data_IF_558156157905
#
_entry.id   IF_558156157905
#
_cell.length_a   1.000
_cell.length_b   1.000
_cell.length_c   1.000
_cell.angle_alpha   90.00
_cell.angle_beta   90.00
_cell.angle_gamma   90.00
#
_symmetry.space_group_name_H-M   'P 1'
#
loop_
_entity.id
_entity.type
_entity.pdbx_description
1 polymer ?
#
# COMPACT_ATOMS: atom_id res chain seq x y z
N UNK A 1 -37.10 48.21 -39.49
CA UNK A 1 -37.49 46.86 -39.07
C UNK A 1 -36.14 45.86 -39.28
N UNK A 2 -36.15 45.90 -37.74
CA UNK A 2 -34.40 45.01 -37.26
C UNK A 2 -33.25 44.45 -37.99
N UNK A 3 -32.50 45.18 -37.42
CA UNK A 3 -30.69 44.55 -37.91
C UNK A 3 -30.76 42.71 -37.77
N UNK A 4 -29.70 42.65 -38.20
CA UNK A 4 -28.22 41.34 -38.79
C UNK A 4 -28.64 40.85 -37.46
N UNK A 5 -28.55 38.95 -37.40
CA UNK A 5 -28.30 38.15 -36.49
C UNK A 5 -27.05 37.42 -37.38
N UNK A 6 -25.78 37.74 -37.03
CA UNK A 6 -24.56 37.27 -37.14
C UNK A 6 -24.56 35.91 -36.00
N UNK A 7 -23.93 34.83 -36.60
CA UNK A 7 -23.98 33.52 -35.79
C UNK A 7 -23.29 33.76 -34.99
N UNK A 8 -23.07 33.48 -33.69
CA UNK A 8 -22.36 33.47 -32.28
C UNK A 8 -22.12 31.80 -32.66
N UNK A 9 -20.46 31.55 -32.19
CA UNK A 9 -19.74 30.10 -31.79
C UNK A 9 -19.96 30.15 -30.85
N UNK A 10 -20.32 29.11 -30.53
CA UNK A 10 -20.77 28.29 -28.58
C UNK A 10 -18.71 28.56 -28.35
N UNK A 11 -18.67 29.14 -27.84
CA UNK A 11 -17.15 29.00 -26.87
C UNK A 11 -17.70 28.29 -25.99
N UNK A 12 -18.04 27.03 -26.19
CA UNK A 12 -16.82 26.29 -25.16
C UNK A 12 -15.76 26.53 -24.23
N UNK A 13 -16.71 26.45 -22.50
CA UNK A 13 -15.86 26.58 -21.92
C UNK A 13 -14.43 26.10 -21.67
N UNK A 14 -13.17 26.34 -22.08
CA UNK A 14 -12.14 25.73 -22.41
C UNK A 14 -12.24 24.99 -20.23
N UNK A 15 -12.29 24.19 -20.29
CA UNK A 15 -12.21 22.71 -19.14
C UNK A 15 -10.55 23.11 -18.87
N UNK A 16 -10.26 23.52 -18.00
CA UNK A 16 -8.88 23.76 -17.55
C UNK A 16 -9.13 22.29 -17.04
N UNK A 17 -7.72 21.80 -17.91
CA UNK A 17 -7.38 20.52 -18.25
C UNK A 17 -6.40 21.33 -16.81
N UNK A 18 -6.10 21.09 -15.68
CA UNK A 18 -5.07 21.40 -14.81
C UNK A 18 -4.53 19.54 -14.96
N UNK A 19 -3.84 19.67 -15.81
CA UNK A 19 -2.26 18.82 -15.51
C UNK A 19 -2.84 17.71 -15.13
N UNK A 20 -3.47 16.42 -15.70
CA UNK A 20 -3.45 15.10 -15.58
C UNK A 20 -1.72 14.76 -16.64
N UNK A 21 -0.64 15.18 -15.84
CA UNK A 21 0.68 14.48 -15.90
C UNK A 21 1.24 14.19 -14.95
N UNK A 22 0.34 12.95 -13.96
CA UNK A 22 1.05 12.73 -12.73
C UNK A 22 0.95 11.07 -13.06
N UNK A 23 1.58 10.27 -12.98
CA UNK A 23 1.42 8.85 -13.49
C UNK A 23 0.27 8.46 -13.09
N UNK A 24 -0.52 7.52 -13.42
CA UNK A 24 -1.11 6.32 -13.41
C UNK A 24 -0.53 5.81 -12.29
N UNK A 25 -0.09 6.20 -11.42
CA UNK A 25 0.89 5.62 -10.09
C UNK A 25 0.02 4.49 -9.38
N UNK A 26 0.25 3.35 -10.06
CA UNK A 26 -0.52 1.82 -9.08
C UNK A 26 0.15 2.01 -7.99
N UNK A 27 -0.50 2.77 -7.29
CA UNK A 27 0.05 2.86 -5.89
C UNK A 27 -0.20 1.73 -5.03
N UNK A 28 1.07 1.04 -4.68
CA UNK A 28 1.11 0.00 -4.21
C UNK A 28 -0.53 -0.24 -2.88
N UNK A 29 -0.93 -1.24 -2.65
CA UNK A 29 -1.61 -1.26 -1.67
C UNK A 29 -1.30 -1.67 -0.41
N UNK A 30 -0.19 -1.99 -0.25
CA UNK A 30 0.94 -1.64 0.85
C UNK A 30 1.72 -0.48 1.07
N UNK A 31 1.87 0.57 -0.09
CA UNK A 31 2.41 2.09 0.22
C UNK A 31 1.83 2.40 1.68
N UNK A 32 0.34 2.66 1.82
CA UNK A 32 0.06 3.29 3.10
C UNK A 32 0.52 2.82 4.67
N UNK A 33 0.73 0.93 4.84
CA UNK A 33 1.44 0.30 5.19
C UNK A 33 3.43 0.82 5.62
N UNK A 34 3.41 0.67 4.86
CA UNK A 34 4.80 1.22 4.47
C UNK A 34 5.38 2.39 5.24
N UNK A 35 4.47 3.55 4.75
CA UNK A 35 4.44 5.10 5.26
C UNK A 35 4.09 4.90 6.87
N UNK A 36 3.34 3.92 7.65
CA UNK A 36 2.98 3.73 8.42
C UNK A 36 4.18 3.32 9.21
N UNK A 37 4.74 2.11 8.96
CA UNK A 37 5.70 1.51 9.38
C UNK A 37 6.81 2.20 9.61
N UNK A 38 7.48 3.34 8.81
CA UNK A 38 8.27 3.84 8.47
C UNK A 38 8.15 5.29 9.77
N UNK A 39 7.12 5.63 9.95
CA UNK A 39 6.66 6.70 10.66
C UNK A 39 6.91 6.10 12.01
N UNK A 40 6.74 4.36 12.22
CA UNK A 40 6.88 4.18 13.58
C UNK A 40 8.09 3.17 14.19
N UNK A 41 9.44 3.87 13.15
CA UNK A 41 10.59 3.38 13.12
C UNK A 41 10.84 1.81 12.24
N UNK A 42 10.15 1.21 11.92
CA UNK A 42 10.26 0.20 11.18
C UNK A 42 10.68 -0.19 10.52
N UNK A 43 12.02 -0.62 9.39
CA UNK A 43 12.43 -0.50 7.91
C UNK A 43 11.14 -1.85 7.32
N UNK A 44 10.56 -1.08 6.28
CA UNK A 44 9.78 -1.80 5.87
C UNK A 44 10.36 -2.01 4.29
N UNK A 45 10.37 -3.01 3.79
CA UNK A 45 10.97 -3.08 2.65
C UNK A 45 10.43 -4.16 1.58
N UNK A 46 9.86 -3.61 0.45
CA UNK A 46 9.05 -4.48 -0.57
C UNK A 46 10.02 -5.43 -0.91
N UNK A 47 9.20 -7.03 -1.00
CA UNK A 47 9.71 -8.30 -1.36
C UNK A 47 9.42 -7.92 -2.97
N UNK A 48 10.65 -8.11 -3.44
CA UNK A 48 10.36 -8.40 -4.76
C UNK A 48 9.79 -9.71 -5.74
N UNK A 49 8.30 -9.48 -6.14
CA UNK A 49 7.72 -10.50 -6.31
C UNK A 49 8.71 -11.94 -6.73
N UNK A 50 9.00 -12.76 -6.61
CA UNK A 50 9.54 -13.51 -7.99
C UNK A 50 8.57 -14.04 -8.71
N UNK A 51 8.99 -13.61 -9.42
CA UNK A 51 8.29 -14.33 -10.60
C UNK A 51 7.51 -15.76 -10.70
N UNK A 52 6.22 -15.82 -10.57
CA UNK A 52 5.83 -17.41 -10.65
C UNK A 52 5.86 -18.03 -11.56
N UNK A 53 6.44 -19.29 -11.87
CA UNK A 53 6.64 -20.13 -12.80
C UNK A 53 4.98 -20.09 -14.21
N UNK A 54 4.07 -19.91 -13.66
CA UNK A 54 2.66 -19.79 -14.08
C UNK A 54 2.17 -18.21 -14.54
N UNK A 55 2.90 -17.55 -14.74
CA UNK A 55 2.64 -15.78 -14.82
C UNK A 55 1.52 -14.87 -14.21
N UNK A 56 1.31 -16.15 -12.95
CA UNK A 56 0.67 -15.15 -12.14
C UNK A 56 1.43 -13.67 -11.40
N UNK A 57 0.31 -13.18 -10.92
CA UNK A 57 0.74 -12.18 -10.01
C UNK A 57 1.03 -12.91 -8.67
N UNK A 58 1.86 -12.48 -8.05
CA UNK A 58 2.26 -12.81 -6.78
C UNK A 58 1.58 -12.04 -5.90
N UNK A 59 1.21 -12.04 -4.63
CA UNK A 59 0.39 -11.11 -4.03
C UNK A 59 1.63 -9.64 -3.67
N UNK A 60 1.82 -8.24 -3.71
CA UNK A 60 2.65 -7.77 -2.95
C UNK A 60 3.12 -8.37 -1.60
N UNK A 61 4.36 -7.82 -1.10
CA UNK A 61 4.74 -8.38 0.14
C UNK A 61 5.65 -7.12 0.68
N UNK A 62 5.73 -6.90 2.19
CA UNK A 62 6.88 -6.27 2.67
C UNK A 62 7.30 -6.72 3.95
N UNK A 63 8.70 -7.21 3.55
CA UNK A 63 9.63 -7.31 4.77
C UNK A 63 9.69 -6.59 6.07
N UNK A 64 9.52 -7.06 6.80
CA UNK A 64 9.58 -5.47 7.99
C UNK A 64 10.74 -5.84 9.20
N UNK A 65 11.51 -5.12 8.95
CA UNK A 65 12.90 -5.73 9.98
C UNK A 65 13.31 -4.65 10.74
N UNK A 66 14.26 -4.88 11.79
CA UNK A 66 14.63 -3.89 12.86
C UNK A 66 15.94 -3.65 12.10
N UNK A 67 16.25 -2.61 12.88
CA UNK A 67 17.55 -1.41 12.94
C UNK A 67 18.89 -2.46 12.51
N UNK A 68 18.51 -3.50 12.97
CA UNK A 68 19.98 -4.98 13.17
C UNK A 68 19.80 -6.01 11.71
N UNK A 69 18.45 -5.77 10.98
CA UNK A 69 18.06 -6.48 9.75
C UNK A 69 17.60 -7.79 10.05
N UNK A 70 17.45 -8.22 11.43
CA UNK A 70 16.03 -8.98 11.74
C UNK A 70 14.90 -8.92 11.81
N UNK A 71 14.17 -9.94 10.69
CA UNK A 71 12.78 -9.90 10.53
C UNK A 71 11.54 -10.27 11.46
N UNK A 72 11.62 -9.03 11.87
CA UNK A 72 10.03 -9.10 12.42
C UNK A 72 8.53 -9.67 12.20
N UNK A 73 8.51 -8.97 11.23
CA UNK A 73 7.14 -9.31 10.21
C UNK A 73 7.00 -9.10 9.11
N UNK A 74 6.16 -10.32 8.25
CA UNK A 74 5.52 -10.20 6.89
C UNK A 74 4.41 -9.42 6.79
N UNK A 75 4.22 -8.36 5.60
CA UNK A 75 2.77 -7.48 5.29
C UNK A 75 2.53 -8.13 3.84
N UNK A 76 1.18 -8.89 4.11
CA UNK A 76 1.00 -9.04 2.49
C UNK A 76 -0.37 -8.42 2.11
N UNK A 77 -1.04 -8.37 1.22
CA UNK A 77 -2.25 -8.34 0.95
C UNK A 77 -2.81 -9.55 0.25
N UNK A 78 -3.93 -9.90 0.85
CA UNK A 78 -4.89 -10.67 0.63
C UNK A 78 -5.35 -10.94 -1.00
N UNK A 79 -4.93 -12.07 -1.36
CA UNK A 79 -5.43 -12.03 -3.18
C UNK A 79 -6.56 -11.65 -3.39
N UNK A 80 -7.66 -11.89 -2.43
CA UNK A 80 -9.00 -11.66 -2.73
C UNK A 80 -9.61 -10.56 -1.96
N UNK A 81 -8.68 -10.12 -1.06
CA UNK A 81 -9.69 -9.70 0.27
C UNK A 81 -8.43 -8.23 0.41
N UNK A 82 -8.61 -6.96 0.14
CA UNK A 82 -8.21 -5.83 0.43
C UNK A 82 -7.72 -6.19 2.01
N UNK A 83 -7.96 -6.92 3.00
CA UNK A 83 -7.02 -6.95 3.84
C UNK A 83 -5.63 -7.62 4.44
N UNK A 84 -4.64 -6.74 4.77
CA UNK A 84 -4.01 -7.14 5.10
C UNK A 84 -2.98 -8.31 5.81
N UNK A 85 -1.87 -8.73 5.65
CA UNK A 85 -1.79 -10.21 6.30
C UNK A 85 -0.84 -10.07 6.92
N UNK A 86 -0.28 -9.79 7.93
CA UNK A 86 0.80 -9.75 8.62
C UNK A 86 1.23 -10.89 9.52
N UNK A 87 2.42 -11.48 8.92
CA UNK A 87 3.24 -13.00 9.71
C UNK A 87 4.02 -12.20 10.70
N UNK A 88 3.99 -12.71 12.09
CA UNK A 88 4.99 -12.91 12.61
C UNK A 88 5.57 -13.76 13.05
N UNK A 89 7.10 -13.84 12.02
CA UNK A 89 7.73 -15.52 12.54
C UNK A 89 8.25 -15.67 14.02
N UNK A 90 8.98 -14.75 14.53
CA UNK A 90 9.81 -14.55 15.86
C UNK A 90 8.58 -15.60 16.63
N UNK A 91 7.23 -15.81 16.63
CA UNK A 91 6.40 -16.06 17.25
C UNK A 91 5.39 -17.81 17.02
N UNK A 92 6.61 -18.34 16.00
CA UNK A 92 6.08 -19.29 15.72
C UNK A 92 5.17 -19.02 14.32
N UNK A 93 5.39 -17.97 13.23
CA UNK A 93 4.55 -18.32 12.14
C UNK A 93 2.93 -17.45 12.82
N UNK A 94 2.55 -16.85 13.61
CA UNK A 94 0.99 -16.38 13.20
C UNK A 94 0.68 -15.44 12.75
N UNK A 95 -0.01 -15.53 11.72
CA UNK A 95 -0.79 -14.91 10.69
C UNK A 95 -2.65 -14.21 11.22
N UNK A 96 -1.94 -13.03 11.35
CA UNK A 96 -2.96 -11.32 11.43
C UNK A 96 -3.77 -11.59 10.59
N UNK A 97 -5.03 -11.03 10.26
CA UNK A 97 -5.22 -10.90 9.10
C UNK A 97 -6.26 -9.05 9.52
N UNK A 98 -5.74 -8.34 9.19
CA UNK A 98 -5.69 -6.97 9.79
C UNK A 98 -6.58 -5.99 7.85
N UNK A 99 -7.59 -5.32 8.64
CA UNK A 99 -8.86 -4.79 7.85
C UNK A 99 -7.91 -3.07 7.33
N UNK A 100 -8.25 -2.51 6.13
CA UNK A 100 -7.32 -1.53 5.97
C UNK A 100 -7.79 -0.51 6.63
N UNK A 101 -9.21 -0.69 7.08
CA UNK A 101 -9.61 0.63 8.25
C UNK A 101 -8.81 0.41 9.61
N UNK A 102 -8.15 -0.68 10.20
CA UNK A 102 -7.37 -0.84 11.09
C UNK A 102 -6.04 -1.44 11.02
N UNK A 103 -5.38 -0.56 9.90
CA UNK A 103 -3.96 -0.35 9.66
C UNK A 103 -3.38 0.08 10.44
N UNK A 104 -3.56 0.70 11.81
CA UNK A 104 -3.22 1.67 12.80
C UNK A 104 -2.34 0.65 13.33
N UNK A 105 -3.07 -1.01 13.87
CA UNK A 105 -2.89 -2.06 14.88
C UNK A 105 -1.91 -2.65 14.13
N UNK A 106 -1.01 -2.80 12.93
CA UNK A 106 -0.15 -3.44 12.35
C UNK A 106 1.10 -3.20 13.20
N UNK A 107 1.40 -1.73 13.69
CA UNK A 107 2.68 -1.76 14.02
C UNK A 107 2.75 -2.24 15.59
N UNK A 108 1.71 -1.88 15.98
CA UNK A 108 1.05 -2.40 17.47
C UNK A 108 1.25 -4.19 17.64
N UNK A 109 0.99 -4.89 16.55
CA UNK A 109 1.26 -6.46 16.46
C UNK A 109 2.83 -6.72 16.64
N UNK A 110 3.10 -6.43 15.53
CA UNK A 110 4.87 -6.20 15.70
C UNK A 110 5.56 -5.53 17.11
N UNK A 111 5.10 -4.50 17.50
CA UNK A 111 6.08 -4.33 18.94
C UNK A 111 5.65 -5.00 20.08
N UNK A 112 3.79 -5.83 19.49
CA UNK A 112 3.99 -6.80 20.56
C UNK A 112 4.39 -8.45 20.22
N UNK A 113 5.07 -8.66 18.92
CA UNK A 113 5.70 -9.80 18.11
C UNK A 113 7.24 -9.70 19.25
N UNK A 114 8.00 -8.52 19.72
CA UNK A 114 9.32 -8.59 20.04
C UNK A 114 9.18 -8.49 21.50
N UNK A 115 8.16 -8.22 22.45
CA UNK A 115 8.35 -8.53 23.59
C UNK A 115 7.66 -9.94 23.82
N UNK A 116 7.62 -10.62 23.32
CA UNK A 116 7.43 -12.39 23.15
C UNK A 116 8.57 -13.06 22.82
N UNK A 117 9.52 -12.31 22.32
CA UNK A 117 10.77 -12.98 21.57
C UNK A 117 11.80 -13.56 22.71
N UNK A 118 12.55 -14.95 22.31
CA UNK A 118 13.04 -15.75 23.17
C UNK A 118 14.19 -14.70 24.31
N UNK A 119 14.07 -14.96 25.63
CA UNK A 119 14.34 -14.67 26.40
C UNK A 119 16.12 -15.10 26.42
#
# INVERSE_FOLDING_TARGET
>A
MTSAHTANPREVPAQRQTTEGEAGQHASPLEPVRALLHAEGFTATPTRPNPSPNGRPLPEELDVTDGHGWELAKVAVGAHSRHYLVTLPPQGNKLFMVRPEDIGDIPRLIRSSMIAGPA
#
